data_IF_891139238099
#
_entry.id   IF_891139238099
#
_cell.length_a   1.000
_cell.length_b   1.000
_cell.length_c   1.000
_cell.angle_alpha   90.00
_cell.angle_beta   90.00
_cell.angle_gamma   90.00
#
_symmetry.space_group_name_H-M   'P 1'
#
loop_
_entity.id
_entity.type
_entity.pdbx_description
1 polymer ?
#
# COMPACT_ATOMS: atom_id res chain seq x y z
N UNK A 1 -9.67 -9.24 18.70
CA UNK A 1 -8.73 -8.58 18.21
C UNK A 1 -8.84 -8.28 16.80
N UNK A 2 -9.15 -7.12 15.86
CA UNK A 2 -9.43 -6.86 14.75
C UNK A 2 -8.03 -7.05 14.01
N UNK A 3 -7.62 -7.22 12.37
CA UNK A 3 -7.44 -7.29 11.72
C UNK A 3 -7.23 -5.95 10.56
N UNK A 4 -6.67 -5.21 10.83
CA UNK A 4 -6.48 -4.36 9.82
C UNK A 4 -5.33 -3.70 9.48
N UNK A 5 -4.86 -4.07 8.36
CA UNK A 5 -3.67 -3.89 7.44
C UNK A 5 -3.85 -2.93 6.35
N UNK A 6 -3.51 -2.28 6.21
CA UNK A 6 -3.35 -0.98 4.70
C UNK A 6 -1.61 -1.42 4.59
N UNK A 7 -1.46 -1.36 3.75
CA UNK A 7 -0.12 -1.65 2.79
C UNK A 7 -0.01 -0.84 1.45
N UNK A 8 1.26 -0.40 1.36
CA UNK A 8 2.15 -0.29 -0.28
C UNK A 8 3.13 -1.17 -0.09
N UNK A 9 2.44 -2.17 -1.23
CA UNK A 9 3.67 -2.97 -1.89
C UNK A 9 4.34 -3.01 -3.28
N UNK A 10 5.47 -2.92 -3.07
CA UNK A 10 6.78 -2.28 -4.13
C UNK A 10 7.22 -3.35 -4.35
N UNK A 11 7.14 -3.96 -6.08
CA UNK A 11 8.21 -4.72 -6.54
C UNK A 11 9.21 -3.53 -7.48
N UNK A 12 10.75 -4.59 -7.23
CA UNK A 12 11.93 -3.94 -7.63
C UNK A 12 12.83 -3.74 -6.50
N UNK A 13 14.01 -3.21 -6.75
CA UNK A 13 14.72 -2.31 -5.95
C UNK A 13 14.39 -1.11 -5.02
N UNK A 14 14.28 -0.79 -3.84
CA UNK A 14 14.13 0.40 -2.92
C UNK A 14 15.40 1.34 -2.62
N UNK A 15 15.48 2.34 -2.33
CA UNK A 15 16.52 3.04 -1.93
C UNK A 15 16.35 3.27 -0.60
N UNK A 16 16.43 2.53 0.06
CA UNK A 16 16.38 2.82 1.69
C UNK A 16 16.09 3.74 2.44
N UNK A 17 17.20 4.65 1.67
CA UNK A 17 17.55 6.23 2.50
C UNK A 17 16.42 6.98 2.10
N UNK A 18 15.96 7.09 0.57
CA UNK A 18 15.16 7.89 -0.22
C UNK A 18 13.38 6.95 0.57
N UNK A 19 13.44 5.75 0.86
CA UNK A 19 11.76 5.54 1.63
C UNK A 19 11.89 6.31 2.68
N UNK A 20 12.86 6.39 4.09
CA UNK A 20 13.06 6.61 5.06
C UNK A 20 12.41 8.09 5.26
N UNK A 21 13.45 8.80 4.14
CA UNK A 21 13.25 10.70 3.93
C UNK A 21 11.75 11.07 3.72
N UNK A 22 10.71 9.95 2.88
CA UNK A 22 9.10 10.70 2.60
C UNK A 22 8.70 9.25 3.65
N UNK A 23 8.94 8.93 4.63
CA UNK A 23 8.34 8.31 5.70
C UNK A 23 7.70 6.46 5.51
N UNK A 24 8.20 5.95 4.34
CA UNK A 24 8.09 4.33 4.39
C UNK A 24 9.00 3.67 4.63
N UNK A 25 8.55 3.19 6.31
CA UNK A 25 9.20 2.32 6.52
C UNK A 25 9.32 0.69 6.09
N UNK A 26 9.46 0.13 6.09
CA UNK A 26 9.67 -1.55 5.41
C UNK A 26 9.82 -2.31 6.45
N UNK A 27 8.25 -2.98 6.67
CA UNK A 27 8.26 -4.11 7.72
C UNK A 27 8.83 -5.55 7.09
N UNK A 28 8.17 -5.77 5.86
CA UNK A 28 8.82 -7.25 5.28
C UNK A 28 9.70 -6.84 4.03
N UNK A 29 10.32 -7.55 3.39
CA UNK A 29 11.23 -7.60 2.13
C UNK A 29 11.44 -9.40 1.98
N UNK A 30 10.87 -9.78 0.57
CA UNK A 30 10.77 -11.33 0.38
C UNK A 30 11.25 -10.82 -1.27
N UNK A 31 12.44 -11.09 -1.17
CA UNK A 31 12.97 -10.82 -2.61
C UNK A 31 13.15 -9.42 -3.38
N UNK A 32 12.60 -9.50 -4.23
CA UNK A 32 12.45 -7.95 -5.17
C UNK A 32 11.22 -7.12 -4.52
N UNK A 33 10.34 -7.61 -3.55
CA UNK A 33 9.07 -7.09 -2.84
C UNK A 33 9.21 -6.63 -1.82
N UNK A 34 9.49 -5.20 -1.48
CA UNK A 34 9.05 -4.48 0.10
C UNK A 34 7.65 -4.16 0.11
N UNK A 35 7.87 -4.33 1.51
CA UNK A 35 5.90 -4.03 2.40
C UNK A 35 6.25 -3.00 3.02
N UNK A 36 5.41 -1.69 3.00
CA UNK A 36 5.44 -0.63 3.65
C UNK A 36 4.29 -0.04 4.24
N UNK A 37 4.06 -0.43 5.22
CA UNK A 37 2.44 -0.09 5.88
C UNK A 37 2.12 1.33 5.97
N UNK A 38 1.00 1.80 5.54
CA UNK A 38 0.30 3.03 4.96
C UNK A 38 -0.80 2.73 5.79
N UNK A 39 -1.65 4.42 5.45
CA UNK A 39 -3.00 4.42 5.63
C UNK A 39 -3.49 5.51 4.68
N UNK A 40 -4.95 6.01 4.90
CA UNK A 40 -5.14 7.21 4.06
C UNK A 40 -4.40 8.68 4.46
N UNK A 41 -4.27 8.57 5.98
CA UNK A 41 -3.88 9.85 6.00
C UNK A 41 -2.16 9.79 5.56
N UNK A 42 -1.64 8.91 5.91
CA UNK A 42 -0.23 8.75 4.97
C UNK A 42 -0.58 9.11 3.66
N UNK A 43 -1.00 8.94 2.84
CA UNK A 43 -1.47 9.38 1.67
C UNK A 43 -1.77 10.98 1.67
N UNK A 44 -2.76 10.77 2.12
CA UNK A 44 -3.75 12.67 2.02
C UNK A 44 -2.62 13.45 2.68
N UNK A 45 -1.91 12.93 4.11
CA UNK A 45 -0.72 13.82 3.75
C UNK A 45 0.36 14.26 3.36
N UNK A 46 0.80 13.01 2.41
CA UNK A 46 1.76 13.73 1.42
C UNK A 46 1.28 14.38 -0.07
N UNK A 47 -0.14 14.35 -0.27
CA UNK A 47 -1.08 14.60 -1.76
C UNK A 47 -1.13 16.19 -1.09
N UNK A 48 -1.57 16.37 -0.09
CA UNK A 48 -1.34 18.01 0.58
C UNK A 48 0.14 18.46 0.43
N UNK A 49 0.91 18.06 1.31
CA UNK A 49 2.30 18.70 1.44
C UNK A 49 3.37 18.64 -0.24
N UNK A 50 3.25 17.76 -1.10
CA UNK A 50 3.33 17.90 -2.62
C UNK A 50 2.38 18.76 -3.45
N UNK A 51 1.47 19.38 -2.99
CA UNK A 51 -0.08 19.82 -3.55
C UNK A 51 -0.12 18.72 -5.38
N UNK A 52 -0.62 17.56 -4.70
CA UNK A 52 -0.94 16.90 -6.09
C UNK A 52 -2.84 16.05 -5.36
N UNK A 53 -3.34 16.90 -6.14
CA UNK A 53 -4.90 16.78 -6.41
C UNK A 53 -5.56 15.22 -6.95
N UNK A 54 -5.04 14.64 -7.68
CA UNK A 54 -4.84 13.53 -8.61
C UNK A 54 -5.15 12.10 -7.86
N UNK A 55 -5.45 11.30 -8.41
CA UNK A 55 -6.25 10.28 -7.61
C UNK A 55 -5.80 9.22 -8.94
N UNK A 56 -5.94 8.00 -8.34
CA UNK A 56 -5.29 6.77 -8.74
C UNK A 56 -6.41 6.24 -9.63
N UNK A 57 -6.52 5.68 -10.45
CA UNK A 57 -7.77 4.67 -11.31
C UNK A 57 -8.14 3.38 -10.69
N UNK A 58 -8.63 4.40 -9.63
CA UNK A 58 -9.18 2.79 -8.53
C UNK A 58 -10.66 2.23 -9.09
N UNK A 59 -10.73 1.31 -8.87
CA UNK A 59 -12.49 0.74 -8.77
C UNK A 59 -13.25 1.23 -7.50
N UNK A 60 -15.05 1.79 -7.96
CA UNK A 60 -16.01 2.08 -7.47
C UNK A 60 -15.69 1.11 -6.12
N UNK A 61 -16.67 1.52 -5.10
CA UNK A 61 -16.79 0.71 -3.81
C UNK A 61 -15.87 0.40 -2.72
N UNK A 62 -14.71 0.78 -3.39
CA UNK A 62 -13.95 0.88 -1.96
C UNK A 62 -13.71 1.35 -0.67
N UNK A 63 -13.72 1.11 0.42
CA UNK A 63 -13.84 1.69 1.43
C UNK A 63 -13.46 3.35 1.39
N UNK A 64 -13.87 4.34 2.14
CA UNK A 64 -13.42 5.68 1.68
C UNK A 64 -11.77 5.57 3.24
N UNK A 65 -11.37 4.71 3.47
CA UNK A 65 -10.24 4.54 4.16
C UNK A 65 -9.33 4.04 2.99
N UNK A 66 -9.79 3.47 1.97
CA UNK A 66 -8.81 3.04 1.17
C UNK A 66 -7.77 4.13 0.43
N UNK A 67 -6.02 4.07 0.45
CA UNK A 67 -5.31 5.27 0.30
C UNK A 67 -5.74 5.10 -1.34
N UNK A 68 -6.59 6.67 -2.22
CA UNK A 68 -6.51 6.61 -3.04
C UNK A 68 -5.80 7.95 -4.11
N UNK A 69 -4.80 8.24 -3.56
CA UNK A 69 -4.11 9.38 -4.13
C UNK A 69 -3.10 9.32 -4.85
N UNK A 70 -2.58 9.93 -5.98
CA UNK A 70 -2.22 9.60 -7.27
C UNK A 70 -0.40 9.86 -6.31
N UNK A 71 -0.15 10.26 -5.37
CA UNK A 71 0.79 10.65 -4.90
C UNK A 71 1.77 9.43 -3.96
N UNK A 72 1.12 8.68 -3.84
CA UNK A 72 1.60 7.08 -3.85
C UNK A 72 2.49 6.57 -5.15
N UNK A 73 1.61 6.56 -6.25
CA UNK A 73 2.96 6.43 -7.41
C UNK A 73 4.26 7.31 -7.46
N UNK A 74 4.06 8.56 -7.10
CA UNK A 74 5.04 9.50 -7.19
C UNK A 74 5.97 9.12 -5.98
N UNK A 75 5.28 8.82 -4.56
CA UNK A 75 6.68 8.49 -3.89
C UNK A 75 7.26 6.85 -4.45
N UNK A 76 6.45 6.33 -4.74
CA UNK A 76 7.20 4.61 -5.61
C UNK A 76 8.40 4.87 -6.47
N UNK A 77 8.15 6.03 -7.57
CA UNK A 77 8.87 6.56 -8.67
C UNK A 77 10.02 6.80 -8.18
N UNK A 78 9.79 7.69 -6.91
CA UNK A 78 10.97 8.30 -6.27
C UNK A 78 11.88 7.08 -5.39
N UNK A 79 11.87 6.19 -4.61
CA UNK A 79 12.47 5.17 -3.66
C UNK A 79 12.68 4.24 -4.65
N UNK A 80 12.24 4.13 -6.12
CA UNK A 80 12.69 3.24 -6.87
C UNK A 80 13.51 3.40 -8.30
N UNK A 81 13.01 4.62 -8.27
CA UNK A 81 13.81 4.84 -9.39
C UNK A 81 13.47 4.76 -10.76
N UNK A 82 12.45 4.13 -10.76
CA UNK A 82 11.83 3.42 -12.29
C UNK A 82 10.69 4.50 -12.28
N UNK A 83 10.55 5.05 -13.96
CA UNK A 83 9.37 5.79 -14.42
C UNK A 83 8.16 4.96 -15.29
N UNK A 84 8.41 3.45 -14.57
CA UNK A 84 7.00 2.54 -14.68
C UNK A 84 7.34 1.70 -13.26
N UNK A 85 6.74 2.61 -12.20
CA UNK A 85 7.13 1.88 -10.75
C UNK A 85 5.97 0.36 -10.40
N UNK A 86 6.46 -0.37 -10.26
CA UNK A 86 5.24 -1.97 -10.39
C UNK A 86 4.81 -1.51 -8.80
N UNK A 87 3.29 -1.32 -7.80
CA UNK A 87 3.08 -1.39 -7.14
C UNK A 87 1.72 -1.68 -6.71
N UNK A 88 1.38 -2.10 -5.35
CA UNK A 88 0.30 -2.52 -4.78
C UNK A 88 -0.49 -1.47 -4.24
N UNK A 89 -1.48 -1.20 -3.78
CA UNK A 89 -2.27 -1.08 -2.14
C UNK A 89 -3.11 -2.21 -2.18
N UNK A 90 -2.75 -2.85 -0.55
CA UNK A 90 -3.69 -3.72 0.12
C UNK A 90 -4.31 -3.31 1.32
N UNK A 91 -5.79 -3.84 1.43
CA UNK A 91 -6.67 -3.42 2.89
C UNK A 91 -7.34 -4.84 3.41
N UNK A 92 -7.00 -4.79 4.28
CA UNK A 92 -8.15 -5.88 5.09
C UNK A 92 -8.35 -5.03 6.39
N UNK A 93 -9.60 -5.24 6.51
CA UNK A 93 -10.28 -4.74 7.20
C UNK A 93 -11.35 -5.94 7.99
N UNK A 94 -11.06 -6.36 9.41
CA UNK A 94 -11.70 -7.58 9.95
C UNK A 94 -11.94 -6.98 11.60
N UNK A 95 -12.87 -7.40 11.90
CA UNK A 95 -14.02 -7.12 13.37
C UNK A 95 -14.72 -8.45 13.44
N UNK A 96 -14.19 -9.48 14.30
CA UNK A 96 -15.35 -10.64 14.92
C UNK A 96 -15.38 -11.58 13.72
N UNK A 97 -14.79 -11.75 13.12
CA UNK A 97 -14.77 -12.58 11.42
C UNK A 97 -16.08 -11.57 10.33
N UNK A 98 -16.17 -10.20 10.84
CA UNK A 98 -17.02 -9.49 9.89
C UNK A 98 -15.95 -8.64 8.86
N UNK A 99 -16.23 -8.45 7.79
CA UNK A 99 -15.09 -7.50 7.35
C UNK A 99 -14.89 -7.65 5.77
N UNK A 100 -13.82 -7.05 5.28
CA UNK A 100 -13.75 -6.83 3.93
C UNK A 100 -11.48 -7.14 3.67
N UNK A 101 -11.69 -7.36 2.68
CA UNK A 101 -10.31 -6.93 1.73
C UNK A 101 -10.42 -6.14 0.46
N UNK A 102 -9.32 -5.37 -0.17
CA UNK A 102 -9.28 -4.41 -0.99
C UNK A 102 -7.80 -4.70 -1.65
N UNK A 103 -7.88 -4.66 -2.58
CA UNK A 103 -6.55 -4.59 -3.75
C UNK A 103 -6.46 -4.06 -4.81
N UNK A 104 -5.35 -3.14 -5.14
CA UNK A 104 -5.21 -2.84 -6.83
C UNK A 104 -3.86 -2.90 -7.07
N UNK A 105 -3.58 -3.16 -8.21
CA UNK A 105 -1.75 -3.26 -8.62
C UNK A 105 -1.81 -2.38 -9.71
N UNK A 106 -0.84 -1.86 -9.51
CA UNK A 106 -0.33 -0.70 -10.86
C UNK A 106 0.99 -1.24 -11.60
N UNK A 107 1.49 -0.52 -12.60
CA UNK A 107 2.29 -0.04 -13.34
C UNK A 107 2.10 1.29 -14.21
N UNK A 108 2.93 1.93 -13.52
CA UNK A 108 2.53 3.31 -13.58
C UNK A 108 1.78 3.81 -13.20
N UNK A 109 0.86 4.42 -14.09
CA UNK A 109 -0.47 5.06 -13.86
C UNK A 109 -1.48 3.86 -14.20
N UNK A 110 -1.28 2.75 -15.08
CA UNK A 110 -1.97 1.38 -15.36
C UNK A 110 -2.28 0.83 -14.48
N UNK A 111 -3.70 0.76 -14.45
CA UNK A 111 -4.28 -0.43 -12.81
C UNK A 111 -4.08 -1.52 -14.00
N UNK A 112 -3.38 -3.08 -13.01
CA UNK A 112 -3.27 -3.98 -13.52
C UNK A 112 -4.47 -4.77 -13.35
N UNK A 113 -5.16 -4.98 -12.06
CA UNK A 113 -5.89 -5.55 -11.65
C UNK A 113 -7.47 -5.13 -11.75
N UNK A 114 -8.09 -5.80 -12.16
CA UNK A 114 -9.85 -6.36 -11.82
C UNK A 114 -10.37 -5.23 -10.89
N UNK A 115 -11.57 -4.79 -10.91
CA UNK A 115 -12.67 -3.75 -10.14
C UNK A 115 -12.71 -4.55 -8.58
N UNK A 116 -12.42 -6.44 -8.22
CA UNK A 116 -13.29 -7.10 -7.39
C UNK A 116 -11.77 -8.32 -7.05
N UNK A 117 -10.30 -7.57 -7.52
CA UNK A 117 -8.95 -8.11 -7.40
C UNK A 117 -8.78 -8.60 -6.14
N UNK A 118 -9.01 -9.57 -5.21
CA UNK A 118 -8.06 -10.11 -4.36
C UNK A 118 -6.65 -9.54 -3.82
N UNK A 119 -6.37 -9.95 -2.91
CA UNK A 119 -5.08 -9.25 -2.27
C UNK A 119 -4.05 -10.31 -2.85
N UNK A 120 -4.31 -11.62 -3.11
CA UNK A 120 -3.26 -12.63 -3.50
C UNK A 120 -3.10 -12.18 -5.10
N UNK A 121 -4.28 -11.56 -6.18
CA UNK A 121 -4.25 -11.52 -7.42
C UNK A 121 -3.53 -10.09 -7.89
N UNK A 122 -3.29 -9.04 -6.79
CA UNK A 122 -2.51 -7.98 -6.94
C UNK A 122 -1.20 -8.40 -6.67
N UNK A 123 -1.14 -9.21 -5.56
CA UNK A 123 0.55 -9.36 -5.13
C UNK A 123 0.78 -10.33 -6.31
N UNK A 124 0.44 -11.10 -6.84
CA UNK A 124 1.03 -11.89 -8.28
C UNK A 124 0.97 -11.25 -9.31
N UNK A 125 0.30 -9.81 -9.66
CA UNK A 125 0.58 -9.05 -10.79
C UNK A 125 2.12 -7.68 -10.10
N UNK A 126 2.75 -8.53 -9.01
CA UNK A 126 3.88 -7.71 -8.73
C UNK A 126 5.24 -9.05 -8.71
N UNK A 127 4.57 -10.71 -9.09
CA UNK A 127 5.31 -11.41 -9.39
C UNK A 127 5.69 -12.20 -8.13
N UNK A 128 4.98 -11.82 -7.23
CA UNK A 128 4.86 -12.61 -6.19
C UNK A 128 3.95 -14.11 -6.05
N UNK A 129 4.35 -15.17 -6.07
CA UNK A 129 3.90 -16.79 -6.58
C UNK A 129 3.51 -17.54 -5.12
N UNK A 130 2.48 -17.75 -5.08
CA UNK A 130 2.33 -18.70 -4.39
C UNK A 130 3.68 -19.81 -4.01
N UNK A 131 3.30 -20.44 -2.69
CA UNK A 131 4.38 -22.15 -2.82
C UNK A 131 3.48 -23.18 -2.09
N UNK A 132 4.03 -24.34 -2.54
CA UNK A 132 3.56 -25.36 -1.98
C UNK A 132 2.14 -25.50 -0.76
N UNK A 133 2.58 -24.26 0.41
CA UNK A 133 1.87 -24.54 1.54
C UNK A 133 1.32 -22.86 1.60
N UNK A 134 1.75 -22.09 1.25
CA UNK A 134 1.20 -20.86 1.33
C UNK A 134 0.84 -20.01 -0.07
N UNK A 135 -0.24 -19.35 0.57
CA UNK A 135 -0.27 -18.23 -0.72
C UNK A 135 0.62 -17.06 -0.62
N UNK A 136 0.39 -16.24 -1.65
CA UNK A 136 1.10 -14.62 -1.77
C UNK A 136 1.24 -13.88 -0.14
N UNK A 137 0.09 -13.92 -0.14
CA UNK A 137 0.02 -13.48 1.11
C UNK A 137 0.92 -13.70 2.18
N UNK A 138 0.85 -14.71 2.42
CA UNK A 138 1.48 -15.63 3.62
C UNK A 138 3.17 -15.60 2.83
N UNK A 139 3.96 -15.65 1.90
CA UNK A 139 5.06 -15.86 1.47
C UNK A 139 5.62 -14.70 1.48
N UNK A 140 5.20 -13.36 1.08
CA UNK A 140 5.19 -12.33 1.10
C UNK A 140 5.44 -12.04 3.27
N UNK A 141 4.97 -12.50 4.18
CA UNK A 141 4.44 -12.36 5.47
C UNK A 141 3.61 -11.74 6.03
N UNK A 142 3.15 -11.09 5.63
CA UNK A 142 1.65 -9.94 5.75
C UNK A 142 0.71 -10.91 6.78
N UNK A 143 0.59 -12.52 7.29
CA UNK A 143 0.10 -13.06 7.73
C UNK A 143 0.57 -12.84 9.62
N UNK A 144 2.16 -12.19 9.30
CA UNK A 144 2.60 -12.01 10.68
C UNK A 144 2.04 -10.58 11.24
N UNK A 145 1.30 -9.45 11.12
CA UNK A 145 1.06 -8.48 11.48
C UNK A 145 -0.44 -8.33 11.04
N UNK A 146 -1.02 -8.12 12.60
CA UNK A 146 -2.43 -7.83 12.23
C UNK A 146 -3.07 -5.92 12.03
N UNK A 147 -2.64 -5.18 12.81
CA UNK A 147 -2.19 -4.12 12.43
C UNK A 147 -1.14 -3.16 11.76
N UNK A 148 -1.27 -2.19 11.65
CA UNK A 148 -0.54 -1.04 10.87
C UNK A 148 0.18 -0.68 12.90
N UNK A 149 1.53 -0.20 12.33
CA UNK A 149 1.71 0.32 13.39
C UNK A 149 1.85 1.48 14.26
N UNK A 150 1.57 2.19 15.36
CA UNK A 150 1.59 3.32 16.01
C UNK A 150 2.14 4.26 15.29
N UNK A 151 3.27 4.16 14.65
CA UNK A 151 3.90 5.28 14.22
C UNK A 151 3.01 6.12 12.86
N UNK A 152 2.10 5.70 12.45
CA UNK A 152 1.58 6.38 11.33
C UNK A 152 0.32 7.19 11.94
N UNK A 153 0.01 6.77 13.20
CA UNK A 153 -0.82 8.16 14.04
C UNK A 153 -0.55 9.44 13.83
N UNK A 154 0.51 9.81 13.93
CA UNK A 154 1.20 11.33 13.70
C UNK A 154 0.48 11.47 12.33
N UNK A 155 0.29 10.86 11.11
CA UNK A 155 -0.10 11.18 10.16
C UNK A 155 -1.17 12.07 10.37
N UNK A 156 -2.41 11.40 10.58
CA UNK A 156 -3.95 12.04 11.64
C UNK A 156 -3.53 13.60 11.76
N UNK A 157 -2.73 13.74 12.86
CA UNK A 157 -2.31 14.87 13.44
C UNK A 157 -2.08 15.49 12.55
N UNK A 158 -0.86 15.40 11.37
CA UNK A 158 -0.08 16.39 10.85
C UNK A 158 -1.60 16.60 9.58
N UNK A 159 -2.52 16.10 9.27
CA UNK A 159 -3.78 15.90 8.40
C UNK A 159 -4.32 16.87 9.19
N UNK A 160 -5.02 17.23 10.19
CA UNK A 160 -5.54 18.28 11.22
C UNK A 160 -4.86 19.36 11.03
N UNK A 161 -3.39 19.15 11.08
CA UNK A 161 -3.06 20.62 11.50
C UNK A 161 -3.01 21.55 10.34
N UNK A 162 -3.15 20.55 8.77
CA UNK A 162 -2.88 21.32 7.15
C UNK A 162 -4.62 21.09 7.04
N UNK A 163 -5.48 20.99 7.57
CA UNK A 163 -6.47 20.99 7.48
C UNK A 163 -7.36 20.10 6.20
N UNK A 164 -6.88 19.08 6.22
CA UNK A 164 -7.35 17.86 5.26
C UNK A 164 -7.71 16.73 5.81
#
# INVERSE_FOLDING_TARGET
>A
MGHHICALVVAGAVDAERARSVGLHAELVHGDVGVFPIDHFFSAYWAAIRGNDARLDLPDGLPSTFPDEAVLRDLVREVTGTDEPRFAIIQTEYFAGIGGQWAAAFAGERRLTSAQASINEALAELGVRASESEDEFDVIGLSRFRVNPDHLDRYADLCDELGV
#
